data_IF_519802992171
#
_entry.id   IF_519802992171
#
_cell.length_a   1.000
_cell.length_b   1.000
_cell.length_c   1.000
_cell.angle_alpha   90.00
_cell.angle_beta   90.00
_cell.angle_gamma   90.00
#
_symmetry.space_group_name_H-M   'P 1'
#
loop_
_entity.id
_entity.type
_entity.pdbx_description
1 polymer ?
#
# COMPACT_ATOMS: atom_id res chain seq x y z
N UNK A 1 20.48 10.02 -2.56
CA UNK A 1 21.23 9.07 -1.42
C UNK A 1 20.07 8.31 -1.11
N UNK A 2 19.27 8.79 -0.25
CA UNK A 2 18.24 7.88 0.51
C UNK A 2 17.30 6.98 -0.59
N UNK A 3 16.82 8.00 -1.08
CA UNK A 3 15.65 7.27 -1.73
C UNK A 3 16.54 6.62 -3.11
N UNK A 4 17.75 6.69 -3.25
CA UNK A 4 18.49 5.71 -4.62
C UNK A 4 18.71 4.46 -4.16
N UNK A 5 18.83 4.30 -2.23
CA UNK A 5 18.85 2.74 -1.73
C UNK A 5 17.44 1.88 -2.13
N UNK A 6 16.64 2.53 -2.13
CA UNK A 6 15.15 1.84 -2.40
C UNK A 6 15.22 1.65 -3.98
N UNK A 7 15.69 2.60 -4.87
CA UNK A 7 15.89 1.96 -6.19
C UNK A 7 17.05 1.18 -6.74
N UNK A 8 17.90 1.12 -6.07
CA UNK A 8 18.91 0.22 -6.33
C UNK A 8 18.54 -1.42 -5.98
N UNK A 9 17.81 -1.32 -4.48
CA UNK A 9 17.64 -2.55 -4.25
C UNK A 9 18.46 -2.88 -2.69
N UNK A 10 19.15 -1.87 -2.30
CA UNK A 10 19.94 -2.32 -1.26
C UNK A 10 19.18 -1.51 0.07
N UNK A 11 18.42 -2.21 0.26
CA UNK A 11 17.36 -2.13 1.77
C UNK A 11 18.17 -3.10 2.64
N UNK A 12 18.73 -3.97 2.69
CA UNK A 12 19.50 -4.90 3.72
C UNK A 12 19.27 -4.02 5.42
N UNK A 13 18.95 -4.34 6.09
CA UNK A 13 18.67 -3.22 7.63
C UNK A 13 18.23 -2.47 7.62
N UNK A 14 17.14 -2.23 6.36
CA UNK A 14 16.36 -1.46 6.39
C UNK A 14 14.94 -1.99 6.77
N UNK A 15 14.17 -0.88 7.78
CA UNK A 15 12.92 -1.85 8.37
C UNK A 15 11.56 -1.67 7.54
N UNK A 16 10.95 -3.17 7.83
CA UNK A 16 10.40 -3.58 6.96
C UNK A 16 10.52 -4.20 5.15
N UNK A 17 11.69 -3.47 5.29
CA UNK A 17 12.37 -4.08 3.66
C UNK A 17 13.38 -4.51 3.32
N UNK A 18 13.80 -5.19 4.48
CA UNK A 18 15.26 -6.29 4.85
C UNK A 18 14.89 -7.62 3.64
N UNK A 19 13.75 -7.80 3.53
CA UNK A 19 13.61 -8.89 2.84
C UNK A 19 13.87 -9.57 1.48
N UNK A 20 14.42 -10.13 0.95
CA UNK A 20 14.47 -10.67 -0.72
C UNK A 20 13.06 -9.68 -1.35
N UNK A 21 11.74 -10.64 -0.82
CA UNK A 21 10.95 -9.73 -1.51
C UNK A 21 10.65 -8.10 -1.30
N UNK A 22 11.26 -7.73 0.13
CA UNK A 22 11.10 -6.03 0.29
C UNK A 22 12.45 -5.69 -1.10
N UNK A 23 13.91 -6.19 -1.40
CA UNK A 23 14.85 -5.44 -1.90
C UNK A 23 13.85 -6.05 -3.36
N UNK A 24 13.65 -6.83 -3.80
CA UNK A 24 12.76 -6.97 -5.38
C UNK A 24 12.22 -6.12 -5.63
N UNK A 25 11.05 -5.82 -4.26
CA UNK A 25 10.19 -4.54 -4.96
C UNK A 25 10.47 -3.38 -4.68
N UNK A 26 11.40 -2.78 -3.77
CA UNK A 26 11.93 -1.58 -3.27
C UNK A 26 12.42 -1.49 -4.68
N UNK A 27 13.27 -2.19 -5.20
CA UNK A 27 14.12 -1.75 -7.18
C UNK A 27 13.02 -1.62 -7.96
N UNK A 28 11.78 -2.54 -8.34
CA UNK A 28 10.84 -2.36 -9.36
C UNK A 28 10.01 -0.84 -8.75
N UNK A 29 9.78 -0.97 -7.53
CA UNK A 29 8.64 0.76 -7.86
C UNK A 29 9.73 1.45 -7.72
N UNK A 30 10.87 1.59 -7.24
CA UNK A 30 11.76 3.03 -6.80
C UNK A 30 11.16 4.21 -5.99
N UNK A 31 10.69 3.91 -4.89
CA UNK A 31 9.57 4.49 -4.48
C UNK A 31 10.68 6.62 -4.70
N UNK A 32 9.89 7.57 -4.66
CA UNK A 32 10.61 8.75 -4.80
C UNK A 32 9.73 9.68 -3.68
N UNK A 33 9.07 9.53 -2.56
CA UNK A 33 7.99 10.23 -1.44
C UNK A 33 7.22 9.12 -0.89
N UNK A 34 7.29 9.53 0.74
CA UNK A 34 6.63 8.69 2.00
C UNK A 34 5.69 8.16 1.39
N UNK A 35 4.54 8.22 0.56
CA UNK A 35 3.19 8.25 -0.09
C UNK A 35 3.60 6.75 -0.75
N UNK A 36 4.70 6.73 -1.71
CA UNK A 36 5.09 5.84 -2.68
C UNK A 36 5.83 4.43 -1.65
N UNK A 37 6.62 4.72 -0.32
CA UNK A 37 7.25 3.96 0.23
C UNK A 37 6.11 3.46 1.38
N UNK A 38 5.16 4.10 1.66
CA UNK A 38 3.72 3.52 2.44
C UNK A 38 3.22 2.79 1.51
N UNK A 39 2.62 2.77 0.21
CA UNK A 39 2.39 1.93 -0.83
C UNK A 39 3.25 0.64 -0.63
N UNK A 40 4.22 0.78 -1.60
CA UNK A 40 5.12 -0.02 -1.20
C UNK A 40 4.97 -1.27 -0.29
N UNK A 41 4.84 -0.82 1.09
CA UNK A 41 4.47 -1.74 2.80
C UNK A 41 3.28 -1.90 2.48
N UNK A 42 2.49 -1.46 2.05
CA UNK A 42 1.02 -2.34 2.03
C UNK A 42 1.02 -2.94 0.79
N UNK A 43 1.38 -3.04 -0.42
CA UNK A 43 1.36 -3.74 -1.34
C UNK A 43 2.11 -4.98 -1.59
N UNK A 44 2.88 -5.49 -0.71
CA UNK A 44 4.59 -6.02 -0.95
C UNK A 44 3.89 -7.24 0.13
N UNK A 45 2.38 -7.53 0.51
CA UNK A 45 1.90 -8.44 1.46
C UNK A 45 1.62 -9.32 1.01
N UNK A 46 1.44 -10.89 1.33
CA UNK A 46 1.28 -11.80 0.57
C UNK A 46 -0.36 -11.95 0.13
N UNK A 47 -1.27 -10.85 0.53
CA UNK A 47 -2.56 -11.10 0.40
C UNK A 47 -2.70 -10.00 -0.76
N UNK A 48 -1.95 -9.13 -0.95
CA UNK A 48 -2.57 -8.28 -2.43
C UNK A 48 -1.41 -8.48 -3.49
N UNK A 49 -0.14 -9.93 -3.54
CA UNK A 49 0.26 -10.25 -3.93
C UNK A 49 -0.35 -10.94 -5.05
N UNK A 50 -1.15 -11.99 -4.14
CA UNK A 50 -2.38 -13.04 -4.62
C UNK A 50 -3.37 -12.58 -5.37
N UNK A 51 -3.69 -11.06 -4.80
CA UNK A 51 -4.65 -10.11 -5.62
C UNK A 51 -4.30 -10.25 -6.95
N UNK A 52 -5.06 -10.46 -7.94
CA UNK A 52 -4.76 -10.76 -9.50
C UNK A 52 -5.76 -10.26 -10.56
N UNK A 53 -5.59 -9.54 -10.83
CA UNK A 53 -6.89 -8.51 -11.95
C UNK A 53 -5.78 -8.64 -13.51
N UNK A 54 -6.52 -9.64 -14.13
CA UNK A 54 -5.90 -9.41 -15.68
C UNK A 54 -4.27 -10.10 -15.86
N UNK A 55 -4.65 -10.88 -15.59
CA UNK A 55 -3.19 -11.96 -15.17
C UNK A 55 -1.79 -11.42 -13.96
N UNK A 56 -2.23 -10.38 -13.95
CA UNK A 56 -1.03 -9.54 -12.92
C UNK A 56 -1.19 -9.73 -11.39
N UNK A 57 -0.71 -9.84 -10.42
CA UNK A 57 -0.80 -8.98 -9.30
C UNK A 57 -1.09 -7.56 -8.75
N UNK A 58 -2.41 -6.92 -8.09
CA UNK A 58 -1.98 -5.84 -8.02
C UNK A 58 -0.71 -4.86 -7.78
N UNK A 59 0.10 -5.46 -7.08
CA UNK A 59 1.23 -5.36 -6.85
C UNK A 59 2.24 -4.70 -7.80
N UNK A 60 2.11 -5.40 -9.31
CA UNK A 60 2.59 -5.62 -10.33
C UNK A 60 1.65 -4.23 -11.27
N UNK A 61 1.14 -4.54 -11.00
CA UNK A 61 -0.25 -3.09 -11.67
C UNK A 61 -0.04 -1.55 -11.33
N UNK A 62 0.50 -1.81 -9.32
CA UNK A 62 0.76 -0.25 -9.36
C UNK A 62 2.14 -0.22 -9.98
N UNK A 63 3.13 -0.65 -10.06
CA UNK A 63 4.77 -0.20 -10.33
C UNK A 63 4.52 -0.30 -11.75
N UNK A 64 3.98 -1.16 -12.73
CA UNK A 64 3.67 -0.47 -14.33
C UNK A 64 2.98 0.61 -14.57
N UNK A 65 1.49 0.91 -13.57
CA UNK A 65 1.14 2.24 -14.14
C UNK A 65 2.07 3.26 -13.36
N UNK A 66 3.37 3.25 -12.27
CA UNK A 66 3.77 4.28 -11.83
C UNK A 66 4.89 4.92 -13.23
N UNK A 67 5.23 3.50 -13.59
CA UNK A 67 6.62 3.92 -14.71
C UNK A 67 5.40 3.77 -16.00
N UNK A 68 4.43 4.38 -16.08
CA UNK A 68 3.59 4.37 -17.56
C UNK A 68 3.46 3.39 -18.56
N UNK A 69 3.86 1.97 -18.17
CA UNK A 69 3.58 0.74 -19.12
C UNK A 69 1.97 0.17 -19.06
N UNK A 70 1.74 0.74 -18.25
CA UNK A 70 0.13 0.56 -18.25
C UNK A 70 -0.74 2.07 -18.07
N UNK A 71 -1.91 1.66 -18.46
CA UNK A 71 -2.60 3.16 -18.18
C UNK A 71 -3.39 3.32 -17.10
N UNK A 72 -3.23 4.71 -16.04
CA UNK A 72 -4.00 4.51 -15.02
C UNK A 72 -5.78 5.08 -15.39
N UNK A 73 -6.54 4.27 -14.96
CA UNK A 73 -7.45 3.90 -15.43
C UNK A 73 -8.36 4.70 -14.07
N UNK A 74 -9.27 4.89 -13.98
CA UNK A 74 -10.60 4.89 -13.36
C UNK A 74 -12.17 4.18 -13.52
N UNK A 75 -13.13 3.77 -12.65
CA UNK A 75 -13.93 3.25 -12.44
C UNK A 75 -15.15 4.49 -13.22
N UNK A 76 -14.70 5.67 -12.56
CA UNK A 76 -15.29 6.85 -12.34
C UNK A 76 -14.60 7.57 -12.39
N UNK A 77 -14.75 9.19 -12.80
CA UNK A 77 -14.07 10.36 -12.80
C UNK A 77 -14.18 10.76 -11.41
N UNK A 78 -15.26 10.65 -10.46
CA UNK A 78 -15.25 11.25 -9.17
C UNK A 78 -14.25 10.54 -8.37
N UNK A 79 -13.43 9.77 -8.94
CA UNK A 79 -12.58 8.62 -8.06
C UNK A 79 -11.14 9.26 -8.45
N UNK A 80 -10.81 9.88 -9.34
CA UNK A 80 -9.64 10.11 -9.47
C UNK A 80 -8.76 10.93 -8.66
N UNK A 81 -9.32 12.19 -7.71
CA UNK A 81 -8.64 12.51 -6.62
C UNK A 81 -8.30 11.86 -5.58
N UNK A 82 -9.17 10.61 -5.38
CA UNK A 82 -8.81 9.69 -4.24
C UNK A 82 -8.04 8.58 -4.60
N UNK A 83 -7.85 8.20 -5.57
CA UNK A 83 -7.28 7.09 -6.43
C UNK A 83 -5.83 7.28 -6.41
N UNK A 84 -5.51 8.93 -7.45
CA UNK A 84 -4.22 9.51 -7.79
C UNK A 84 -3.28 9.22 -7.37
N UNK A 85 -2.79 9.21 -5.99
CA UNK A 85 -1.96 9.15 -5.49
C UNK A 85 -1.25 7.48 -5.22
N UNK A 86 -2.34 6.57 -5.82
CA UNK A 86 -2.04 5.34 -5.56
C UNK A 86 -2.13 4.65 -7.32
N UNK A 87 -1.80 5.57 -8.02
CA UNK A 87 -2.02 5.27 -9.57
C UNK A 87 -3.63 4.27 -9.83
N UNK A 88 -4.64 4.82 -9.46
CA UNK A 88 -5.76 4.50 -9.60
C UNK A 88 -6.47 3.08 -9.05
N UNK A 89 -5.46 2.48 -7.88
CA UNK A 89 -5.53 1.35 -7.45
C UNK A 89 -6.18 2.08 -5.70
N UNK A 90 -7.11 0.76 -5.66
CA UNK A 90 -7.58 1.03 -4.32
C UNK A 90 -6.89 -0.09 -3.15
N UNK A 91 -5.74 0.85 -2.70
CA UNK A 91 -4.62 0.54 -1.68
C UNK A 91 -4.84 0.55 -0.11
N UNK A 92 -5.91 1.50 0.17
CA UNK A 92 -5.82 1.65 1.43
C UNK A 92 -7.54 1.88 2.07
N UNK A 93 -7.62 1.23 2.97
CA UNK A 93 -9.24 1.60 4.09
C UNK A 93 -9.47 2.74 3.68
N UNK A 94 -8.75 4.10 4.26
CA UNK A 94 -9.13 5.36 4.34
C UNK A 94 -9.97 5.80 2.61
N UNK A 95 -9.45 5.13 0.93
CA UNK A 95 -9.53 5.38 0.00
C UNK A 95 -11.04 4.58 -0.34
N UNK A 96 -11.46 3.93 0.35
CA UNK A 96 -13.01 3.13 0.59
C UNK A 96 -13.72 4.06 1.42
N UNK A 97 -13.61 4.87 2.44
CA UNK A 97 -13.87 5.23 3.54
C UNK A 97 -14.60 6.96 2.39
N UNK A 98 -13.26 7.71 1.90
CA UNK A 98 -13.73 8.82 0.67
C UNK A 98 -14.47 8.28 -0.30
N UNK A 99 -14.45 7.52 -1.10
CA UNK A 99 -15.12 6.73 -1.77
C UNK A 99 -16.81 7.17 -1.46
N UNK A 100 -16.77 6.53 0.18
CA UNK A 100 -18.01 6.48 0.03
C UNK A 100 -18.91 7.86 0.41
N UNK A 101 -18.14 8.66 1.46
CA UNK A 101 -18.36 10.22 1.67
C UNK A 101 -18.82 10.61 0.19
N UNK A 102 -17.86 10.69 -0.64
CA UNK A 102 -18.07 11.35 -2.08
C UNK A 102 -19.00 10.59 -3.24
N UNK A 103 -19.38 9.25 -3.32
CA UNK A 103 -20.17 8.52 -4.09
C UNK A 103 -21.91 8.76 -3.10
N UNK A 104 -22.03 8.24 -2.14
CA UNK A 104 -22.47 8.02 -1.51
C UNK A 104 -23.03 8.84 -0.45
N UNK A 105 -22.48 10.09 0.53
CA UNK A 105 -23.33 11.02 0.89
C UNK A 105 -22.45 10.46 2.76
N UNK A 106 -21.63 9.08 2.52
CA UNK A 106 -21.47 9.09 4.06
C UNK A 106 -21.12 10.18 5.19
N UNK A 107 -21.30 9.95 5.82
CA UNK A 107 -21.08 10.93 7.51
C UNK A 107 -19.92 10.21 7.67
N UNK A 108 -18.99 10.68 8.51
CA UNK A 108 -17.73 9.95 9.47
C UNK A 108 -18.19 8.64 9.55
N UNK A 109 -19.31 8.53 10.49
CA UNK A 109 -19.69 7.79 11.16
C UNK A 109 -19.69 6.38 10.37
N UNK A 110 -20.60 6.36 9.19
CA UNK A 110 -20.97 5.71 8.07
C UNK A 110 -19.89 5.03 7.53
N UNK A 111 -18.96 5.99 7.14
CA UNK A 111 -17.50 5.80 6.39
C UNK A 111 -16.87 4.37 7.59
N UNK A 112 -16.57 5.01 8.80
CA UNK A 112 -16.20 3.95 9.99
C UNK A 112 -16.91 3.10 9.63
N UNK A 113 -18.10 2.79 10.13
CA UNK A 113 -19.00 1.30 9.99
C UNK A 113 -18.63 0.52 8.38
N UNK A 114 -18.41 1.03 7.40
CA UNK A 114 -17.57 0.58 6.43
C UNK A 114 -16.55 0.06 6.33
N UNK A 115 -15.56 0.88 7.09
CA UNK A 115 -13.93 0.28 7.11
C UNK A 115 -13.86 -0.56 8.36
N UNK A 116 -15.12 -0.95 9.29
CA UNK A 116 -15.28 -2.02 9.92
C UNK A 116 -15.63 -3.49 9.53
N UNK A 117 -16.41 -2.90 8.31
CA UNK A 117 -16.76 -4.10 7.65
C UNK A 117 -15.61 -4.65 6.84
N UNK A 118 -15.26 -3.75 6.31
CA UNK A 118 -13.88 -3.85 5.25
C UNK A 118 -12.71 -4.82 6.59
N UNK A 119 -12.48 -4.34 7.76
CA UNK A 119 -11.69 -5.31 8.23
C UNK A 119 -11.67 -6.22 8.62
N UNK A 120 -12.73 -6.21 9.44
CA UNK A 120 -13.49 -7.62 9.92
C UNK A 120 -14.03 -8.44 8.91
N UNK A 121 -14.33 -8.31 7.87
CA UNK A 121 -14.73 -9.72 6.60
C UNK A 121 -16.30 -10.11 7.59
N UNK A 122 -17.06 -9.04 7.96
CA UNK A 122 -18.27 -9.12 8.22
C UNK A 122 -19.47 -9.05 7.19
N UNK A 123 -19.88 -10.40 6.24
CA UNK A 123 -20.75 -10.40 5.34
C UNK A 123 -22.05 -9.55 5.36
N UNK A 124 -22.22 -9.87 6.70
CA UNK A 124 -24.29 -8.93 7.13
C UNK A 124 -24.02 -7.59 7.43
N UNK A 125 -22.92 -7.09 7.81
CA UNK A 125 -22.39 -6.37 7.91
C UNK A 125 -22.38 -5.11 6.51
N UNK A 126 -21.36 -5.79 5.73
CA UNK A 126 -20.91 -5.80 4.08
C UNK A 126 -22.48 -5.24 3.46
N UNK A 127 -23.24 -5.90 3.65
CA UNK A 127 -24.20 -6.01 2.97
C UNK A 127 -25.22 -4.99 3.45
N UNK A 128 -25.72 -4.86 4.29
CA UNK A 128 -25.83 -3.15 5.00
C UNK A 128 -26.10 -2.14 4.85
N UNK A 129 -24.47 -2.01 4.55
CA UNK A 129 -23.41 -1.23 4.31
C UNK A 129 -23.83 -0.69 2.35
N UNK A 130 -23.66 -1.59 1.66
CA UNK A 130 -23.81 -2.23 0.24
C UNK A 130 -25.03 -1.12 0.25
N UNK A 131 -26.10 -1.66 1.11
CA UNK A 131 -27.67 -1.38 0.62
C UNK A 131 -27.77 0.61 0.58
N UNK A 132 -27.10 0.72 1.85
CA UNK A 132 -26.70 1.93 2.30
C UNK A 132 -26.11 3.01 1.09
N UNK A 133 -25.28 2.44 0.72
CA UNK A 133 -24.34 2.69 -0.10
C UNK A 133 -25.01 3.26 -1.97
N UNK A 134 -25.69 2.19 -1.99
CA UNK A 134 -26.51 2.48 -3.19
C UNK A 134 -27.27 3.37 -3.09
N UNK A 135 -28.23 3.24 -2.00
CA UNK A 135 -29.41 4.10 -1.63
C UNK A 135 -29.06 5.55 -1.45
N UNK A 136 -27.82 6.11 -1.04
CA UNK A 136 -27.37 6.99 -0.49
C UNK A 136 -25.95 7.86 -1.93
N UNK A 137 -25.79 6.71 -2.83
CA UNK A 137 -25.35 6.67 -4.28
C UNK A 137 -26.65 8.10 -5.09
N UNK A 138 -27.67 7.32 -4.88
CA UNK A 138 -28.64 7.76 -5.90
C UNK A 138 -29.12 9.08 -5.35
N UNK A 139 -29.18 9.50 -4.33
CA UNK A 139 -29.45 10.43 -3.33
C UNK A 139 -28.34 11.75 -3.68
N UNK A 140 -27.31 11.58 -3.68
CA UNK A 140 -25.97 12.63 -4.40
C UNK A 140 -26.16 12.71 -6.40
N UNK A 141 -26.05 11.41 -6.61
CA UNK A 141 -26.92 11.37 -8.07
C UNK A 141 -25.19 11.96 -8.97
N UNK A 142 -23.96 11.36 -8.51
CA UNK A 142 -22.98 11.93 -9.50
C UNK A 142 -22.65 10.27 -9.53
N UNK A 143 -23.14 8.98 -9.83
CA UNK A 143 -22.94 7.70 -10.74
C UNK A 143 -24.58 7.33 -11.14
N UNK A 144 -24.13 6.39 -11.90
CA UNK A 144 -25.70 5.62 -12.03
C UNK A 144 -25.97 4.49 -11.16
N UNK A 145 -26.76 3.88 -10.88
CA UNK A 145 -27.07 2.69 -9.99
C UNK A 145 -26.05 2.20 -10.32
N UNK A 146 -25.76 1.43 -11.93
CA UNK A 146 -24.70 0.38 -12.23
C UNK A 146 -23.36 0.86 -12.17
N UNK A 147 -22.96 1.83 -11.69
CA UNK A 147 -21.57 2.15 -11.70
C UNK A 147 -21.76 2.43 -10.06
N UNK A 148 -22.47 2.78 -9.40
CA UNK A 148 -22.36 2.24 -8.30
C UNK A 148 -22.35 0.99 -7.41
N UNK A 149 -22.85 0.27 -8.32
CA UNK A 149 -22.83 -1.60 -7.93
C UNK A 149 -21.51 -1.83 -7.83
N UNK A 150 -20.88 -1.26 -9.32
CA UNK A 150 -19.58 -1.75 -9.83
C UNK A 150 -18.57 -1.10 -8.46
N UNK A 151 -18.56 0.07 -8.56
CA UNK A 151 -17.68 0.80 -7.50
C UNK A 151 -18.08 0.18 -5.65
N UNK A 152 -18.95 0.11 -5.68
CA UNK A 152 -19.45 -0.72 -3.96
C UNK A 152 -18.09 -2.62 -4.06
N UNK A 153 -18.86 -3.35 -5.44
CA UNK A 153 -18.71 -4.30 -5.68
C UNK A 153 -16.70 -4.50 -5.32
N UNK A 154 -15.70 -3.55 -6.00
CA UNK A 154 -15.08 -3.39 -5.86
C UNK A 154 -14.02 -3.24 -4.57
N UNK A 155 -14.88 -2.24 -4.28
CA UNK A 155 -14.26 -1.83 -2.82
C UNK A 155 -14.39 -3.18 -1.72
N UNK A 156 -15.68 -4.23 -2.05
CA UNK A 156 -16.00 -5.20 -1.22
C UNK A 156 -14.70 -6.30 -1.65
N UNK A 157 -14.27 -6.45 -2.86
CA UNK A 157 -12.97 -6.83 -3.18
C UNK A 157 -12.07 -6.52 -2.64
N UNK A 158 -11.73 -5.11 -2.80
CA UNK A 158 -10.29 -4.46 -1.86
C UNK A 158 -10.46 -5.23 -0.14
N UNK A 159 -11.20 -5.59 0.47
CA UNK A 159 -11.19 -6.05 1.83
C UNK A 159 -10.36 -7.40 2.06
N UNK A 160 -9.73 -7.85 1.07
CA UNK A 160 -8.80 -8.89 1.19
C UNK A 160 -7.33 -8.20 0.88
N UNK A 161 -7.42 -7.55 0.44
CA UNK A 161 -5.71 -7.06 0.48
C UNK A 161 -6.07 -5.18 0.88
N UNK A 162 -7.21 -4.44 0.81
CA UNK A 162 -6.74 -3.31 1.52
C UNK A 162 -5.98 -3.19 3.31
N UNK A 163 -4.77 -1.85 3.34
CA UNK A 163 -4.61 -1.90 4.42
C UNK A 163 -4.97 -0.48 4.85
N UNK A 164 -4.79 -0.08 6.17
CA UNK A 164 -4.70 0.73 7.27
C UNK A 164 -3.64 2.59 6.92
N UNK A 165 -3.86 3.31 6.22
CA UNK A 165 -3.07 3.63 5.64
C UNK A 165 -2.23 4.83 6.68
N UNK A 166 -3.10 5.29 8.18
CA UNK A 166 -2.04 5.71 9.06
C UNK A 166 -1.35 4.82 9.56
N UNK A 167 -1.31 3.56 9.50
CA UNK A 167 0.01 2.93 10.43
C UNK A 167 1.12 2.28 9.01
N UNK A 168 0.56 2.35 7.60
CA UNK A 168 1.14 1.92 6.69
C UNK A 168 2.24 3.09 6.47
N UNK A 169 1.59 5.00 6.65
CA UNK A 169 2.35 5.69 6.73
C UNK A 169 3.69 5.62 7.84
N UNK A 170 3.05 5.59 8.89
CA UNK A 170 4.16 5.59 10.34
C UNK A 170 5.35 4.49 9.97
N UNK A 171 4.84 3.42 9.64
CA UNK A 171 5.92 1.93 8.96
C UNK A 171 7.25 3.10 8.11
N UNK A 172 6.65 3.41 7.01
CA UNK A 172 6.92 4.25 5.87
C UNK A 172 8.10 5.29 6.29
N UNK A 173 7.52 6.24 7.09
CA UNK A 173 8.74 7.00 7.96
C UNK A 173 9.98 6.23 8.80
N UNK A 174 9.48 5.03 9.93
CA UNK A 174 10.49 4.17 10.06
C UNK A 174 11.49 3.49 9.07
N UNK A 175 10.76 3.49 8.06
CA UNK A 175 11.78 2.51 6.83
C UNK A 175 12.78 3.77 6.07
N UNK A 176 11.98 5.56 5.74
CA UNK A 176 12.69 6.32 5.48
C UNK A 176 13.83 6.47 6.77
N UNK A 177 13.62 6.96 8.08
CA UNK A 177 14.61 7.39 8.89
C UNK A 177 15.46 5.69 9.06
N UNK A 178 15.28 4.49 9.04
CA UNK A 178 16.76 4.06 8.64
C UNK A 178 17.13 4.22 7.48
N UNK A 179 16.98 3.51 6.33
CA UNK A 179 17.54 4.10 4.90
C UNK A 179 17.77 5.41 4.98
N UNK A 180 17.62 6.76 5.72
CA UNK A 180 18.53 7.89 5.79
C UNK A 180 19.95 7.75 6.86
N UNK A 181 19.77 7.05 8.00
CA UNK A 181 20.50 6.70 8.64
C UNK A 181 21.72 5.88 7.75
N UNK A 182 21.40 4.91 7.03
CA UNK A 182 21.92 4.05 6.01
C UNK A 182 23.01 4.87 4.99
N UNK A 183 22.34 5.92 4.15
CA UNK A 183 22.76 6.46 3.34
C UNK A 183 23.54 7.92 3.93
N UNK A 184 23.49 8.40 4.94
CA UNK A 184 24.17 9.38 5.74
C UNK A 184 24.86 9.09 6.45
N UNK A 185 24.83 8.25 7.94
CA UNK A 185 25.41 7.76 8.54
C UNK A 185 26.22 6.43 8.53
N UNK A 186 26.80 5.79 7.60
CA UNK A 186 26.84 4.48 6.95
C UNK A 186 28.02 3.94 8.07
N UNK A 187 28.95 4.66 8.30
CA UNK A 187 29.54 3.86 9.58
C UNK A 187 29.22 3.39 11.13
N UNK A 188 28.08 4.18 11.75
CA UNK A 188 27.61 4.14 12.53
C UNK A 188 26.10 3.04 12.18
N UNK A 189 25.34 3.12 11.19
CA UNK A 189 24.22 2.24 10.70
C UNK A 189 24.89 0.66 10.43
N UNK A 190 25.92 0.55 10.37
CA UNK A 190 26.40 -0.78 10.40
C UNK A 190 27.45 -1.32 11.19
N UNK A 191 28.08 -0.36 11.86
CA UNK A 191 27.93 -0.62 13.36
C UNK A 191 27.39 -1.00 14.17
N UNK A 192 26.61 -0.75 14.43
CA UNK A 192 25.23 -0.54 15.29
C UNK A 192 24.30 -2.08 14.67
N UNK A 193 24.48 -2.18 12.99
CA UNK A 193 23.81 -3.17 12.50
C UNK A 193 24.34 -5.05 12.87
N UNK A 194 25.70 -4.61 13.07
CA UNK A 194 26.62 -5.33 13.22
C UNK A 194 26.97 -6.26 14.91
N UNK A 195 26.48 -4.97 15.46
CA UNK A 195 26.44 -5.51 16.94
C UNK A 195 25.22 -5.98 17.52
N UNK A 196 24.12 -6.00 16.93
CA UNK A 196 22.58 -6.75 16.89
C UNK A 196 22.33 -7.75 16.06
N UNK A 197 23.30 -8.29 14.72
CA UNK A 197 23.29 -9.03 14.15
C UNK A 197 23.25 -10.10 15.47
N UNK A 198 24.15 -10.49 15.96
CA UNK A 198 24.13 -11.76 16.87
C UNK A 198 22.50 -12.49 17.72
N UNK A 199 21.74 -11.34 17.34
CA UNK A 199 20.58 -11.58 17.81
C UNK A 199 19.00 -11.99 17.04
N UNK A 200 20.14 -12.22 15.40
CA UNK A 200 19.35 -12.34 14.72
C UNK A 200 19.37 -14.47 14.08
N UNK A 201 18.26 -14.64 13.42
CA UNK A 201 18.32 -16.54 13.11
C UNK A 201 19.90 -16.81 12.76
N UNK A 202 20.41 -16.34 11.78
CA UNK A 202 21.69 -16.45 11.19
C UNK A 202 22.49 -15.27 11.02
N UNK A 203 23.22 -15.25 12.20
CA UNK A 203 24.46 -13.89 12.30
C UNK A 203 25.15 -14.33 11.05
N UNK A 204 25.80 -15.25 10.67
CA UNK A 204 26.55 -15.60 9.85
C UNK A 204 26.34 -14.95 8.35
N UNK A 205 24.90 -15.63 7.80
CA UNK A 205 24.60 -14.83 7.21
C UNK A 205 24.26 -13.48 6.71
N UNK A 206 23.54 -13.11 7.98
CA UNK A 206 23.25 -11.58 8.24
C UNK A 206 24.67 -10.71 7.91
N UNK A 207 25.82 -11.15 8.38
CA UNK A 207 27.25 -10.25 8.19
C UNK A 207 27.85 -10.55 7.04
N UNK A 208 27.24 -11.33 6.34
CA UNK A 208 27.76 -12.02 5.24
C UNK A 208 27.09 -10.99 4.02
N UNK A 209 25.34 -10.67 4.06
CA UNK A 209 24.94 -10.08 3.13
C UNK A 209 25.29 -8.73 3.23
N UNK A 210 25.36 -8.07 4.73
CA UNK A 210 25.38 -6.66 4.83
C UNK A 210 26.90 -6.45 4.84
N UNK A 211 27.81 -7.18 4.77
CA UNK A 211 29.43 -6.92 4.39
C UNK A 211 29.67 -6.62 3.18
N UNK A 212 28.80 -7.41 1.88
CA UNK A 212 28.27 -7.50 0.69
C UNK A 212 27.80 -6.06 0.19
N UNK A 213 26.80 -5.69 0.84
CA UNK A 213 26.40 -4.23 0.44
C UNK A 213 26.82 -2.99 1.00
N UNK A 214 27.75 -3.59 1.43
CA UNK A 214 28.76 -2.10 1.95
C UNK A 214 29.72 -1.74 1.49
N UNK A 215 30.55 -2.91 0.13
CA UNK A 215 31.60 -2.67 -0.91
C UNK A 215 30.81 -1.90 -2.15
#
# INVERSE_FOLDING_TARGET
MTWQLFAEGKTKGIFQLESNLGKSWSKKLAPTNIEELSALIAIIRPGTLKAFVDGKSMTQHYVDRKHGREEVTYLHQALEEILKPTYGILVYQEQSMRIAQKIAGFNLQEADVLRKAIGKKNAALMNEVKKSFIEGAQKVNIVTKEESEQIFGWIEKSSRYAFNKSHSVSYAVCSYWSAYYKAHHTHEFFLSYLYHAIEKQDPQQETYELISEAK
#
